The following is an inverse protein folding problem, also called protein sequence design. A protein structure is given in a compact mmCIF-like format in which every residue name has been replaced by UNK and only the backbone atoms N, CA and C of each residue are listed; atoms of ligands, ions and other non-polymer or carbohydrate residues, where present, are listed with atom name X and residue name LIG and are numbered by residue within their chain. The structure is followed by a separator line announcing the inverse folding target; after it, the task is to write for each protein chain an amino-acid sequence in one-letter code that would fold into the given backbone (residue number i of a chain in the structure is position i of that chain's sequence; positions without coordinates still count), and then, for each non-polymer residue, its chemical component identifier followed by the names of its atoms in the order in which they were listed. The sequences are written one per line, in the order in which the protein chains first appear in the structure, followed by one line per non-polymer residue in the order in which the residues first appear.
data_IF_635749100464
#
_entry.id   IF_635749100464
#
_cell.length_a   1.000
_cell.length_b   1.000
_cell.length_c   1.000
_cell.angle_alpha   90.00
_cell.angle_beta   90.00
_cell.angle_gamma   90.00
#
_symmetry.space_group_name_H-M   'P 1'
#
loop_
_entity.id
_entity.type
_entity.pdbx_description
1 polymer ?
#
# COMPACT_ATOMS: atom_id res chain seq x y z
N UNK A 1 5.08 -22.95 -5.43
CA UNK A 1 3.76 -23.11 -4.51
C UNK A 1 2.81 -21.87 -4.34
N UNK A 2 1.73 -21.88 -3.60
CA UNK A 2 0.73 -20.54 -3.56
C UNK A 2 1.38 -19.94 -2.74
N UNK A 3 2.55 -19.83 -1.86
CA UNK A 3 3.04 -18.93 -1.05
C UNK A 3 3.93 -18.21 -2.16
N UNK A 4 4.64 -18.79 -2.91
CA UNK A 4 5.52 -18.25 -3.82
C UNK A 4 5.00 -17.12 -4.53
N UNK A 5 3.48 -17.66 -5.29
CA UNK A 5 3.04 -16.64 -6.20
C UNK A 5 2.29 -15.24 -5.08
N UNK A 6 2.28 -16.08 -3.93
CA UNK A 6 1.39 -14.06 -3.28
C UNK A 6 2.86 -13.58 -2.53
N UNK A 7 4.01 -14.27 -2.33
CA UNK A 7 5.23 -13.38 -2.39
C UNK A 7 5.64 -12.39 -3.67
N UNK A 8 5.41 -13.03 -4.60
CA UNK A 8 5.99 -12.47 -5.57
C UNK A 8 4.64 -11.55 -6.32
N UNK A 9 3.88 -11.26 -5.68
CA UNK A 9 2.67 -10.78 -5.92
C UNK A 9 2.91 -9.07 -4.75
N UNK A 10 3.22 -9.70 -3.88
CA UNK A 10 3.64 -8.32 -2.60
C UNK A 10 4.52 -7.60 -2.77
N UNK A 11 5.74 -8.63 -3.62
CA UNK A 11 7.11 -7.84 -3.42
C UNK A 11 6.88 -6.43 -4.68
N UNK A 12 6.19 -6.85 -5.77
CA UNK A 12 5.83 -6.03 -6.83
C UNK A 12 4.67 -4.87 -6.53
N UNK A 13 3.27 -5.45 -6.01
CA UNK A 13 2.58 -4.56 -5.32
C UNK A 13 2.72 -3.58 -4.31
N UNK A 14 3.53 -3.68 -3.86
CA UNK A 14 3.98 -2.78 -1.99
C UNK A 14 4.97 -1.65 -2.99
N UNK A 15 5.56 -1.60 -4.14
CA UNK A 15 6.13 -0.53 -5.27
C UNK A 15 4.42 -0.01 -5.95
N UNK A 16 3.92 -0.60 -6.52
CA UNK A 16 2.71 -0.03 -7.13
C UNK A 16 2.37 0.52 -6.36
N UNK A 17 1.95 0.14 -5.14
CA UNK A 17 1.00 1.08 -4.44
C UNK A 17 1.30 2.11 -3.97
N UNK A 18 2.65 2.04 -3.76
CA UNK A 18 3.49 3.51 -3.38
C UNK A 18 3.32 4.40 -4.52
N UNK A 19 3.67 4.33 -5.60
CA UNK A 19 3.66 5.15 -6.61
C UNK A 19 1.71 5.63 -6.82
N UNK A 20 0.98 4.47 -6.84
CA UNK A 20 -0.69 4.74 -6.94
C UNK A 20 -0.80 6.08 -6.09
N UNK A 21 -0.05 5.86 -5.05
CA UNK A 21 -0.62 6.72 -3.65
C UNK A 21 0.22 8.44 -3.86
N UNK A 22 1.30 8.93 -4.76
CA UNK A 22 2.01 9.82 -5.43
C UNK A 22 0.35 10.01 -6.51
N UNK A 23 -0.24 9.12 -7.22
CA UNK A 23 -1.00 9.96 -8.18
C UNK A 23 -2.27 9.97 -7.22
N UNK A 24 -2.61 9.23 -6.15
CA UNK A 24 -3.53 10.09 -5.22
C UNK A 24 -3.50 11.28 -4.77
N UNK A 25 -2.60 11.95 -4.14
CA UNK A 25 -1.67 13.05 -3.90
C UNK A 25 -1.91 14.20 -5.03
N UNK A 26 -2.07 13.43 -6.00
CA UNK A 26 -2.17 14.21 -7.38
C UNK A 26 -3.59 14.99 -7.50
N UNK A 27 -4.33 14.18 -7.43
CA UNK A 27 -6.00 13.59 -7.77
C UNK A 27 -6.65 14.44 -6.99
N UNK A 28 -5.50 14.60 -5.12
CA UNK A 28 -6.80 15.45 -4.23
C UNK A 28 -7.59 14.35 -3.33
N UNK A 29 -7.62 12.84 -4.07
CA UNK A 29 -8.11 11.61 -3.17
C UNK A 29 -7.75 11.06 -2.15
N UNK A 30 -7.93 10.05 -1.39
CA UNK A 30 -7.34 9.71 0.27
C UNK A 30 -7.06 10.33 0.96
N UNK A 31 -7.71 11.77 0.92
CA UNK A 31 -7.15 13.06 1.68
C UNK A 31 -7.65 12.54 3.70
N UNK A 32 -6.67 13.29 4.32
CA UNK A 32 -6.78 13.39 5.14
C UNK A 32 -7.72 14.44 6.09
N UNK A 33 -7.35 14.62 7.53
CA UNK A 33 -8.53 15.34 8.02
C UNK A 33 -7.98 16.31 8.69
N UNK A 34 -8.60 17.46 8.98
CA UNK A 34 -8.21 19.54 8.62
C UNK A 34 -7.19 18.99 9.92
N UNK A 35 -5.85 19.64 9.52
CA UNK A 35 -4.50 19.42 10.48
C UNK A 35 -3.93 20.93 10.47
N UNK A 36 -3.13 21.21 11.50
CA UNK A 36 -2.31 22.03 12.03
C UNK A 36 -0.99 21.43 11.60
N UNK A 37 -0.60 20.43 11.10
CA UNK A 37 0.80 19.77 10.99
C UNK A 37 1.16 20.51 9.99
N UNK A 38 2.58 21.00 10.40
CA UNK A 38 4.01 21.53 9.32
C UNK A 38 4.30 20.60 8.69
N UNK A 39 3.34 19.33 8.19
CA UNK A 39 3.50 18.25 7.26
C UNK A 39 2.04 18.86 5.77
N UNK A 40 1.37 19.81 6.55
CA UNK A 40 -0.37 19.65 5.91
C UNK A 40 -0.07 20.23 4.53
N UNK A 41 -1.17 20.28 3.76
CA UNK A 41 -1.32 20.10 2.57
C UNK A 41 -2.66 20.74 2.15
N UNK A 42 -2.75 21.69 0.76
CA UNK A 42 -3.85 22.42 0.91
C UNK A 42 -3.92 22.16 -0.69
N UNK A 43 -5.43 21.69 -0.89
CA UNK A 43 -6.21 21.53 -2.47
C UNK A 43 -6.55 22.97 -2.51
N UNK A 44 -6.41 23.98 -3.81
CA UNK A 44 -6.76 24.92 -4.24
C UNK A 44 -7.31 24.32 -5.87
N UNK A 45 -7.40 23.56 -6.17
CA UNK A 45 -7.94 23.16 -7.19
C UNK A 45 -9.39 23.04 -7.20
N UNK A 46 -10.46 23.40 -7.41
CA UNK A 46 -12.01 23.01 -7.79
C UNK A 46 -12.24 21.57 -7.83
N UNK A 47 -11.21 21.00 -8.80
CA UNK A 47 -11.46 19.95 -9.09
C UNK A 47 -10.76 18.97 -8.00
N UNK A 48 -10.00 18.98 -7.38
CA UNK A 48 -9.73 17.90 -6.14
C UNK A 48 -10.71 17.30 -5.36
N UNK A 49 -10.79 15.69 -5.59
CA UNK A 49 -11.68 15.53 -4.65
C UNK A 49 -11.90 15.55 -3.40
N UNK A 50 -10.71 16.02 -2.49
CA UNK A 50 -11.34 16.96 -1.72
C UNK A 50 -11.77 18.12 -1.39
N UNK A 51 -12.26 19.09 -2.58
CA UNK A 51 -12.71 19.83 -2.19
C UNK A 51 -14.20 19.82 -3.10
N UNK A 52 -13.89 18.44 -4.08
CA UNK A 52 -15.73 18.53 -4.50
C UNK A 52 -16.79 17.54 -3.31
N UNK A 53 -16.16 16.59 -2.68
CA UNK A 53 -16.73 15.74 -2.05
C UNK A 53 -16.99 16.26 -0.51
N UNK A 54 -15.41 16.43 -0.03
CA UNK A 54 -16.04 17.46 1.49
C UNK A 54 -15.65 18.61 1.83
N UNK A 55 -15.59 19.22 0.73
CA UNK A 55 -15.48 20.86 0.61
C UNK A 55 -14.76 21.44 1.36
N UNK A 56 -12.90 20.58 1.25
CA UNK A 56 -11.75 21.18 1.90
C UNK A 56 -11.12 21.53 0.98
N UNK A 57 -11.53 22.94 0.23
CA UNK A 57 -10.84 23.61 -0.46
C UNK A 57 -10.37 24.93 0.48
N UNK A 58 -9.17 24.84 0.15
CA UNK A 58 -7.62 25.78 0.29
C UNK A 58 -7.75 25.46 2.51
N UNK A 59 -8.21 24.72 2.57
CA UNK A 59 -7.99 23.96 4.39
C UNK A 59 -7.20 22.99 4.20
N UNK A 60 -5.97 23.22 5.30
CA UNK A 60 -4.98 22.34 5.43
C UNK A 60 -5.08 21.22 5.80
N UNK A 61 -4.93 20.07 5.54
CA UNK A 61 -5.02 18.31 5.51
C UNK A 61 -3.98 17.90 5.70
N UNK A 62 -4.07 16.54 6.37
CA UNK A 62 -3.00 15.83 6.23
C UNK A 62 -2.57 14.99 4.95
N UNK A 63 -1.38 14.90 4.26
CA UNK A 63 -1.28 14.05 3.62
C UNK A 63 -1.39 12.56 3.64
N UNK A 64 -2.39 11.97 3.94
CA UNK A 64 -2.33 10.84 4.38
C UNK A 64 -1.72 10.17 2.93
N UNK A 65 -2.20 10.50 1.78
CA UNK A 65 -1.32 9.72 0.61
C UNK A 65 0.12 9.50 0.73
N UNK A 66 0.52 10.84 1.02
CA UNK A 66 2.47 10.58 1.08
C UNK A 66 2.73 9.95 2.39
N UNK A 67 1.76 10.06 3.79
CA UNK A 67 2.24 8.90 4.48
C UNK A 67 1.93 7.61 4.23
N UNK A 68 1.10 7.58 3.36
CA UNK A 68 0.92 5.50 3.12
C UNK A 68 2.06 5.35 2.11
N UNK A 69 2.84 6.13 0.80
CA UNK A 69 3.47 5.87 0.07
C UNK A 69 5.03 5.87 0.30
N UNK A 70 4.97 6.63 1.27
CA UNK A 70 6.64 6.67 2.10
C UNK A 70 6.77 4.45 2.85
N UNK A 71 5.91 4.65 3.65
CA UNK A 71 5.76 3.19 3.83
C UNK A 71 6.11 1.98 3.13
N UNK A 72 5.08 2.02 2.34
CA UNK A 72 4.79 1.04 1.14
C UNK A 72 6.10 1.27 0.14
N UNK A 73 7.26 2.05 0.00
CA UNK A 73 8.57 1.86 -0.21
C UNK A 73 9.37 1.78 0.21
N UNK A 74 9.57 1.90 1.75
CA UNK A 74 10.19 1.38 2.55
C UNK A 74 9.58 -0.42 2.63
N UNK A 75 8.23 -0.71 2.84
CA UNK A 75 7.73 -2.03 2.94
C UNK A 75 8.65 -2.72 1.11
N UNK A 76 8.79 -2.35 0.22
CA UNK A 76 9.64 -2.52 -1.40
C UNK A 76 10.59 -2.98 -0.86
N UNK A 77 11.49 -1.88 -0.57
CA UNK A 77 12.75 -2.32 -0.23
C UNK A 77 13.04 -3.41 0.80
N UNK A 78 12.05 -3.37 1.80
CA UNK A 78 12.33 -4.50 3.08
C UNK A 78 12.24 -5.67 2.59
N UNK A 79 10.89 -5.97 2.29
CA UNK A 79 10.40 -7.43 1.41
C UNK A 79 11.27 -7.70 0.46
N UNK A 80 11.97 -6.89 -0.16
CA UNK A 80 12.53 -7.69 -1.86
C UNK A 80 14.04 -7.95 -0.99
N UNK A 81 14.72 -6.81 -0.03
CA UNK A 81 15.88 -7.56 0.71
C UNK A 81 15.95 -9.05 1.85
N UNK A 82 14.68 -9.48 2.10
CA UNK A 82 14.53 -10.39 2.89
C UNK A 82 14.02 -11.34 1.70
N UNK A 83 13.55 -10.97 0.71
CA UNK A 83 13.17 -11.88 -0.05
C UNK A 83 14.63 -12.77 -0.94
N UNK A 84 15.83 -11.74 -1.22
CA UNK A 84 17.12 -11.67 -1.60
C UNK A 84 18.20 -12.40 -0.43
N UNK A 85 17.85 -12.83 0.65
CA UNK A 85 18.33 -12.90 1.83
C UNK A 85 17.91 -14.06 2.28
N UNK A 86 17.05 -15.02 0.92
CA UNK A 86 16.80 -16.18 1.18
C UNK A 86 16.02 -16.78 1.66
N UNK A 87 15.19 -15.84 2.28
CA UNK A 87 13.92 -16.16 3.35
C UNK A 87 12.89 -17.10 2.34
N UNK A 88 12.19 -18.00 3.73
CA UNK A 88 11.43 -18.96 3.03
C UNK A 88 10.55 -18.03 2.45
N UNK A 89 9.57 -19.07 1.20
CA UNK A 89 8.22 -18.67 1.01
C UNK A 89 7.29 -18.56 1.81
N UNK A 90 6.39 -17.56 1.89
CA UNK A 90 5.37 -17.15 2.25
C UNK A 90 5.82 -16.05 3.52
N UNK A 91 7.30 -15.97 3.79
CA UNK A 91 7.99 -15.08 4.51
C UNK A 91 7.35 -13.69 4.41
N UNK A 92 8.18 -13.04 3.15
CA UNK A 92 7.84 -11.84 2.53
C UNK A 92 6.35 -11.75 2.42
N UNK A 93 5.01 -12.51 2.31
CA UNK A 93 3.49 -12.27 2.08
C UNK A 93 3.61 -11.75 3.64
N UNK A 94 3.90 -12.25 4.71
CA UNK A 94 3.61 -12.58 6.39
C UNK A 94 3.89 -11.02 6.53
N UNK A 95 5.07 -10.43 6.44
CA UNK A 95 5.57 -9.71 6.85
C UNK A 95 4.92 -8.52 6.62
N UNK A 96 4.40 -8.53 4.95
CA UNK A 96 3.54 -7.74 4.72
C UNK A 96 2.05 -7.07 5.41
N UNK A 97 2.07 -8.33 5.30
CA UNK A 97 0.02 -8.48 5.84
C UNK A 97 0.24 -8.07 7.39
N UNK A 98 1.20 -8.36 8.27
CA UNK A 98 1.78 -7.43 9.31
C UNK A 98 1.84 -6.17 9.25
N UNK A 99 2.87 -5.54 8.69
CA UNK A 99 3.56 -4.41 8.76
C UNK A 99 2.40 -3.26 7.91
N UNK A 100 1.44 -3.67 6.72
CA UNK A 100 1.05 -2.79 6.27
C UNK A 100 -0.05 -2.72 6.85
N UNK A 101 -0.59 -4.03 7.25
CA UNK A 101 -1.87 -4.00 8.28
C UNK A 101 -2.27 -3.26 9.27
N UNK A 102 -0.56 -3.02 10.05
CA UNK A 102 -0.60 -2.21 11.52
C UNK A 102 -0.66 -0.70 10.85
N UNK A 103 -0.04 -0.82 9.57
CA UNK A 103 -0.08 0.66 9.46
C UNK A 103 -1.02 1.61 8.72
N UNK A 104 -2.10 0.57 8.38
CA UNK A 104 -3.18 0.98 8.36
C UNK A 104 -4.14 1.20 8.41
N UNK A 105 -4.00 0.44 9.85
CA UNK A 105 -4.49 0.71 11.52
C UNK A 105 -4.61 2.04 11.24
N UNK A 106 -3.48 2.22 11.83
CA UNK A 106 -2.74 3.24 12.37
C UNK A 106 -2.92 4.67 11.46
N UNK A 107 -2.98 4.62 10.41
CA UNK A 107 -3.11 5.86 9.40
C UNK A 107 -4.80 6.27 9.34
N UNK A 108 -5.10 5.37 9.18
CA UNK A 108 -6.68 5.81 9.27
C UNK A 108 -7.26 6.75 10.31
N UNK A 109 -7.12 6.55 11.41
CA UNK A 109 -6.60 7.65 12.57
C UNK A 109 -6.69 9.18 11.95
N UNK A 110 -6.04 9.23 10.93
CA UNK A 110 -5.79 10.35 10.37
C UNK A 110 -6.50 10.39 9.15
N UNK A 111 -7.01 9.62 8.67
CA UNK A 111 -7.89 9.73 7.11
C UNK A 111 -9.25 10.53 7.21
N UNK A 112 -9.54 11.18 6.24
CA UNK A 112 -10.87 12.01 6.43
C UNK A 112 -12.16 10.97 6.45
N UNK A 113 -12.56 10.62 7.40
CA UNK A 113 -13.90 9.42 7.30
C UNK A 113 -15.56 10.43 6.31
N UNK A 114 -15.71 9.42 6.21
CA UNK A 114 -17.09 9.77 6.24
C UNK A 114 -18.40 9.00 6.56
N UNK A 115 -19.80 9.80 7.48
CA UNK A 115 -19.92 9.70 8.64
C UNK A 115 -20.48 7.88 8.64
N UNK A 116 -20.93 7.28 7.80
CA UNK A 116 -21.51 6.34 7.68
C UNK A 116 -20.13 4.96 7.27
N UNK A 117 -19.01 5.17 7.73
CA UNK A 117 -17.88 4.10 7.09
C UNK A 117 -17.42 3.63 8.76
N UNK A 118 -18.58 3.59 10.07
CA UNK A 118 -17.98 2.61 11.21
C UNK A 118 -18.88 1.13 11.49
N UNK A 119 -18.01 0.71 11.78
CA UNK A 119 -18.75 -0.38 12.69
C UNK A 119 -18.06 -0.43 14.31
N UNK A 120 -19.15 0.03 14.94
CA UNK A 120 -19.19 -0.32 16.81
C UNK A 120 -17.94 1.16 16.67
N UNK A 121 -16.74 0.81 17.50
CA UNK A 121 -15.77 1.94 18.19
C UNK A 121 -15.00 2.24 16.81
N UNK A 122 -14.92 1.39 15.68
CA UNK A 122 -13.51 1.36 14.64
C UNK A 122 -14.07 1.36 13.09
N UNK A 123 -13.66 2.18 12.27
CA UNK A 123 -13.81 1.98 10.61
C UNK A 123 -13.74 0.69 10.49
N UNK A 124 -14.50 0.14 9.22
CA UNK A 124 -14.66 -0.92 8.56
C UNK A 124 -12.99 -0.92 7.67
N UNK A 125 -12.15 -0.25 7.64
CA UNK A 125 -11.16 -0.14 7.12
C UNK A 125 -10.13 -0.45 8.63
N UNK A 126 -10.58 -0.22 9.05
CA UNK A 126 -9.34 -0.55 10.83
C UNK A 126 -9.97 -1.90 11.06
N UNK A 127 -10.93 -2.17 11.11
CA UNK A 127 -10.94 -4.22 11.08
C UNK A 127 -10.81 -4.97 10.08
N UNK A 128 -10.77 -4.53 8.92
CA UNK A 128 -10.08 -5.62 7.88
C UNK A 128 -8.51 -4.90 8.40
N UNK A 129 -7.60 -4.08 8.57
CA UNK A 129 -6.65 -3.94 9.36
C UNK A 129 -5.99 -4.94 9.76
N UNK A 130 -7.06 -5.10 11.33
CA UNK A 130 -6.56 -5.96 11.96
C UNK A 130 -6.49 -7.45 11.75
N UNK A 131 -7.53 -8.25 11.22
CA UNK A 131 -7.74 -8.89 10.63
C UNK A 131 -6.45 -9.48 9.30
N UNK A 132 -6.24 -8.42 8.83
CA UNK A 132 -5.16 -8.73 7.86
C UNK A 132 -3.68 -9.40 8.58
N UNK A 133 -3.29 -8.27 10.09
CA UNK A 133 -2.38 -8.42 10.97
C UNK A 133 -2.15 -9.35 11.48
N UNK A 134 -3.12 -9.38 12.05
CA UNK A 134 -3.64 -11.08 12.39
C UNK A 134 -3.37 -11.68 11.71
N UNK A 135 -3.41 -12.41 10.31
CA UNK A 135 -3.51 -13.40 9.48
C UNK A 135 -1.74 -13.44 9.16
N UNK A 136 -1.48 -12.34 8.81
CA UNK A 136 0.12 -12.02 8.86
C UNK A 136 0.56 -13.05 9.76
N UNK A 137 0.73 -12.38 11.61
CA UNK A 137 1.02 -12.96 12.39
C UNK A 137 0.77 -14.47 12.71
N UNK A 138 0.29 -14.55 12.60
CA UNK A 138 -0.43 -16.43 12.34
C UNK A 138 0.53 -17.07 11.50
N UNK A 139 0.65 -16.47 10.11
CA UNK A 139 1.42 -17.17 9.27
C UNK A 139 2.68 -17.59 9.48
N UNK A 140 3.52 -16.11 9.93
CA UNK A 140 4.71 -15.94 10.60
C UNK A 140 5.29 -16.94 11.55
N UNK A 141 4.14 -17.01 12.52
CA UNK A 141 3.80 -18.68 13.63
C UNK A 141 4.03 -19.81 13.13
N UNK A 142 3.25 -19.72 12.01
CA UNK A 142 3.04 -21.03 11.26
C UNK A 142 4.51 -21.69 10.39
N UNK A 143 4.83 -20.84 10.01
CA UNK A 143 6.04 -21.17 8.86
C UNK A 143 7.78 -20.53 10.25
N UNK A 144 7.62 -20.39 11.06
CA UNK A 144 9.00 -20.42 12.52
C UNK A 144 8.42 -22.35 13.06
N UNK A 145 6.81 -22.47 13.14
CA UNK A 145 7.11 -24.08 13.59
C UNK A 145 7.50 -24.76 12.90
N UNK A 146 7.18 -24.68 11.35
CA UNK A 146 7.46 -25.94 10.92
C UNK A 146 8.85 -26.10 10.28
N UNK A 147 9.41 -26.93 10.82
CA UNK A 147 10.71 -27.09 10.66
C UNK A 147 10.71 -28.04 8.58
N UNK A 148 11.25 -26.62 7.59
CA UNK A 148 11.33 -26.86 6.26
C UNK A 148 12.36 -26.71 5.81
N UNK A 149 12.81 -27.61 4.54
CA UNK A 149 13.77 -26.74 3.74
C UNK A 149 14.04 -25.59 3.08
N UNK A 150 15.16 -24.60 3.29
CA UNK A 150 14.98 -23.71 2.89
C UNK A 150 14.48 -23.83 1.54
N UNK A 151 13.88 -22.50 0.74
CA UNK A 151 13.39 -22.36 -0.94
C UNK A 151 14.40 -22.49 -1.24
N UNK A 152 13.88 -23.28 -2.97
CA UNK A 152 15.20 -23.42 -4.00
C UNK A 152 16.08 -22.22 -4.06
N UNK A 153 17.42 -22.76 -4.19
CA UNK A 153 18.62 -21.81 -4.77
C UNK A 153 18.13 -20.72 -5.94
N UNK A 154 18.20 -19.06 -5.54
CA UNK A 154 18.16 -18.28 -6.82
C UNK A 154 18.02 -18.63 -8.55
N UNK A 155 18.77 -19.14 -8.36
CA UNK A 155 18.93 -20.22 -9.90
C UNK A 155 18.10 -20.82 -10.60
N UNK A 156 16.99 -21.40 -9.83
CA UNK A 156 15.80 -21.67 -10.33
C UNK A 156 14.76 -21.14 -10.09
N UNK A 157 14.71 -19.69 -9.26
CA UNK A 157 13.95 -18.76 -9.22
C UNK A 157 14.12 -17.45 -10.12
N UNK A 158 15.02 -18.05 -10.84
CA UNK A 158 15.29 -16.80 -11.98
C UNK A 158 14.50 -16.98 -12.99
N UNK A 159 13.73 -18.17 -13.78
CA UNK A 159 13.20 -18.23 -14.64
C UNK A 159 11.86 -18.18 -14.43
N UNK A 160 11.03 -18.28 -13.14
CA UNK A 160 9.51 -18.02 -12.35
C UNK A 160 9.51 -16.31 -12.43
N UNK A 161 11.13 -15.67 -11.39
CA UNK A 161 10.89 -14.23 -11.53
C UNK A 161 10.83 -13.47 -13.03
N UNK A 162 11.85 -13.62 -13.88
CA UNK A 162 11.80 -13.49 -15.12
C UNK A 162 10.25 -13.76 -16.48
N UNK A 163 9.66 -14.99 -15.54
CA UNK A 163 8.01 -14.87 -15.64
C UNK A 163 7.31 -13.96 -15.34
N UNK A 164 7.29 -13.39 -13.92
CA UNK A 164 6.27 -12.51 -13.70
C UNK A 164 6.41 -11.16 -13.99
N UNK A 165 7.57 -10.86 -14.33
CA UNK A 165 8.06 -9.26 -14.77
C UNK A 165 7.33 -8.53 -15.89
N UNK A 166 7.23 -9.15 -16.87
CA UNK A 166 5.73 -8.71 -17.88
C UNK A 166 4.55 -8.54 -17.53
N UNK A 167 4.39 -9.65 -16.05
CA UNK A 167 2.90 -9.63 -16.11
C UNK A 167 3.11 -8.07 -14.98
N UNK A 168 3.44 -8.30 -13.95
CA UNK A 168 3.57 -6.97 -13.23
C UNK A 168 4.48 -5.56 -14.07
N UNK A 169 5.36 -5.59 -14.98
CA UNK A 169 5.14 -4.42 -16.10
C UNK A 169 4.27 -4.17 -16.45
N UNK A 170 3.32 -5.21 -16.85
CA UNK A 170 1.89 -4.57 -17.41
C UNK A 170 0.97 -4.27 -16.47
N UNK A 171 0.95 -4.30 -15.61
CA UNK A 171 0.03 -4.20 -14.24
C UNK A 171 0.26 -2.99 -13.89
N UNK A 172 1.78 -2.57 -14.00
CA UNK A 172 1.97 -1.02 -13.30
C UNK A 172 2.17 -0.04 -14.40
N UNK A 173 2.10 -0.24 -16.02
CA UNK A 173 1.75 -0.01 -17.32
C UNK A 173 0.57 0.55 -17.36
N UNK A 174 -0.43 -0.57 -16.94
CA UNK A 174 -1.78 -0.23 -17.33
C UNK A 174 -2.34 0.67 -15.43
N UNK A 175 -1.89 0.50 -14.96
CA UNK A 175 -2.10 1.97 -13.72
C UNK A 175 -1.40 2.74 -14.28
N UNK A 176 -0.28 3.26 -14.54
CA UNK A 176 0.00 4.48 -15.39
C UNK A 176 -0.09 4.99 -16.26
N UNK A 177 -0.91 3.94 -17.44
CA UNK A 177 -1.77 4.56 -18.22
C UNK A 177 -3.16 5.01 -17.95
N UNK A 178 -3.82 4.60 -17.03
CA UNK A 178 -5.23 4.86 -16.63
C UNK A 178 -5.17 5.98 -15.85
N UNK A 179 -3.86 6.49 -15.10
CA UNK A 179 -3.92 7.35 -14.14
C UNK A 179 -3.46 8.77 -15.44
N UNK A 180 -2.87 8.34 -16.48
CA UNK A 180 -1.76 9.19 -17.21
C UNK A 180 -3.27 9.97 -18.35
N UNK A 181 -4.48 8.85 -19.03
CA UNK A 181 -5.56 9.55 -19.53
C UNK A 181 -6.13 10.82 -18.71
N UNK A 182 -5.76 10.74 -17.96
CA UNK A 182 -6.69 12.05 -16.72
C UNK A 182 -6.11 13.05 -16.58
N UNK A 183 -5.20 13.41 -17.73
CA UNK A 183 -3.97 14.72 -17.31
C UNK A 183 -4.53 16.27 -17.61
N UNK A 184 -5.79 16.35 -18.56
CA UNK A 184 -6.10 17.37 -18.82
C UNK A 184 -6.51 17.86 -17.75
N UNK A 185 -7.04 17.52 -16.26
CA UNK A 185 -7.34 18.49 -15.22
C UNK A 185 -6.75 18.44 -14.26
N UNK A 186 -5.41 18.02 -14.07
CA UNK A 186 -4.84 17.45 -12.72
C UNK A 186 -3.01 18.25 -12.23
N UNK A 187 -2.87 18.63 -11.61
CA UNK A 187 -1.39 19.65 -11.61
C UNK A 187 -1.68 20.67 -11.08
N UNK A 188 -2.40 21.83 -10.91
CA UNK A 188 -1.81 22.91 -10.18
C UNK A 188 -2.03 23.03 -8.62
N UNK A 189 -1.25 22.82 -7.83
CA UNK A 189 -1.05 23.19 -6.60
C UNK A 189 -0.30 24.39 -5.99
#
# INVERSE_FOLDING_TARGET
SLLLLIDATVLGGTLTHAVGRVGCLTFGCCFGRPSNSPLAIRYDNPLAKAARVAGLRGIPIHPVPLYEAVPNLGLFILLNAVALAGSREGVPAALYLVIYGSGRFLLEFLRYELSDDRIGPLARSQWLSLVQAGAGAALLVALWSASGPASPSIGETDAQALLLLPLLTVCAALVFLAYSLHRGSIGRW
#
